data_IF_309103914070
#
_entry.id   IF_309103914070
#
_cell.length_a   1.000
_cell.length_b   1.000
_cell.length_c   1.000
_cell.angle_alpha   90.00
_cell.angle_beta   90.00
_cell.angle_gamma   90.00
#
_symmetry.space_group_name_H-M   'P 1'
#
loop_
_entity.id
_entity.type
_entity.pdbx_description
1 polymer ?
#
# COMPACT_ATOMS: atom_id res chain seq x y z
N UNK A 1 -18.04 -14.61 2.03
CA UNK A 1 -16.62 -13.81 1.89
C UNK A 1 -16.96 -13.01 0.55
N UNK A 2 -16.64 -12.28 -0.04
CA UNK A 2 -16.36 -11.37 -1.36
C UNK A 2 -15.15 -11.89 -1.61
N UNK A 3 -15.14 -12.70 -2.39
CA UNK A 3 -13.94 -13.53 -3.00
C UNK A 3 -12.44 -12.48 -3.48
N UNK A 4 -11.42 -12.85 -3.05
CA UNK A 4 -10.22 -11.52 -3.50
C UNK A 4 -9.83 -11.57 -4.91
N UNK A 5 -10.70 -12.39 -6.01
CA UNK A 5 -11.13 -11.84 -7.47
C UNK A 5 -11.59 -10.97 -7.56
N UNK A 6 -12.14 -9.94 -6.88
CA UNK A 6 -13.05 -9.01 -7.04
C UNK A 6 -12.48 -7.91 -6.76
N UNK A 7 -11.66 -7.88 -6.55
CA UNK A 7 -10.16 -6.66 -6.29
C UNK A 7 -9.77 -6.10 -7.13
N UNK A 8 -9.68 -5.22 -8.08
CA UNK A 8 -8.66 -4.19 -8.69
C UNK A 8 -7.58 -3.11 -8.26
N UNK A 9 -6.24 -2.93 -8.12
CA UNK A 9 -5.85 -2.22 -7.70
C UNK A 9 -4.72 -1.50 -9.31
N UNK A 10 -5.28 -0.16 -9.17
CA UNK A 10 -4.61 0.33 -9.83
C UNK A 10 -3.87 1.45 -9.50
N UNK A 11 -2.58 1.88 -9.92
CA UNK A 11 -1.97 2.74 -9.28
C UNK A 11 -1.37 3.56 -10.98
N UNK A 12 -1.23 4.95 -10.20
CA UNK A 12 -0.38 5.79 -11.23
C UNK A 12 0.88 5.40 -11.67
N UNK A 13 1.93 5.87 -13.42
CA UNK A 13 2.85 5.55 -12.88
C UNK A 13 3.30 6.77 -12.11
N UNK A 14 3.48 7.81 -11.27
CA UNK A 14 4.09 8.41 -10.87
C UNK A 14 4.13 7.71 -9.27
N UNK A 15 2.96 7.22 -8.65
CA UNK A 15 3.08 6.21 -7.41
C UNK A 15 3.75 5.17 -7.71
N UNK A 16 3.51 4.40 -8.74
CA UNK A 16 4.92 3.50 -8.88
C UNK A 16 5.98 3.65 -8.76
N UNK A 17 6.65 4.85 -9.72
CA UNK A 17 8.23 5.59 -9.33
C UNK A 17 8.56 6.09 -7.99
N UNK A 18 7.31 6.59 -7.00
CA UNK A 18 7.65 6.87 -5.75
C UNK A 18 7.81 5.58 -5.28
N UNK A 19 7.52 4.41 -5.34
CA UNK A 19 7.72 3.19 -4.70
C UNK A 19 9.09 2.48 -4.74
N UNK A 20 9.60 3.11 -6.01
CA UNK A 20 10.76 2.48 -6.78
C UNK A 20 11.64 2.87 -5.98
N UNK A 21 11.48 4.31 -5.61
CA UNK A 21 12.51 5.55 -5.12
C UNK A 21 12.65 5.11 -3.74
N UNK A 22 11.75 5.00 -2.71
CA UNK A 22 11.14 4.72 -1.83
C UNK A 22 12.50 3.22 -1.30
N UNK A 23 12.46 2.04 -2.52
CA UNK A 23 13.40 0.71 -2.11
C UNK A 23 14.47 0.99 -2.56
N UNK A 24 14.65 1.39 -3.36
CA UNK A 24 16.46 2.15 -3.67
C UNK A 24 16.81 2.91 -2.81
N UNK A 25 16.49 3.65 -1.81
CA UNK A 25 16.56 4.53 -0.89
C UNK A 25 17.05 3.54 0.27
N UNK A 26 16.00 2.62 0.84
CA UNK A 26 15.94 1.49 1.54
C UNK A 26 17.06 0.68 1.64
N UNK A 27 17.62 -0.16 0.17
CA UNK A 27 18.31 -1.16 0.01
C UNK A 27 20.11 -0.85 1.22
N UNK A 28 20.82 -1.80 1.64
CA UNK A 28 20.02 -3.39 1.03
C UNK A 28 18.59 -3.50 2.42
N UNK A 29 18.11 -2.94 2.81
CA UNK A 29 17.51 -2.93 4.24
C UNK A 29 15.63 -2.82 3.34
N UNK A 30 14.82 -3.30 4.05
CA UNK A 30 13.33 -3.75 3.55
C UNK A 30 12.73 -2.10 3.79
N UNK A 31 12.22 -1.83 2.31
CA UNK A 31 11.73 -0.54 2.53
C UNK A 31 9.88 -0.78 2.57
N UNK A 32 9.26 0.45 4.02
CA UNK A 32 8.09 0.37 3.85
C UNK A 32 7.17 1.37 3.25
N UNK A 33 5.56 1.61 2.76
CA UNK A 33 4.99 2.56 2.46
C UNK A 33 3.84 2.21 2.29
N UNK A 34 2.64 3.18 2.45
CA UNK A 34 1.22 3.52 2.39
C UNK A 34 0.83 4.12 0.99
N UNK A 35 0.01 3.19 0.27
CA UNK A 35 -0.46 3.57 -0.92
C UNK A 35 -1.76 4.45 -0.39
N UNK A 36 -2.54 5.32 -0.57
CA UNK A 36 -4.00 6.04 -0.53
C UNK A 36 -4.01 6.67 -1.73
N UNK A 37 -5.86 6.21 -1.23
CA UNK A 37 -6.34 7.28 -2.45
C UNK A 37 -8.08 6.39 -2.34
N UNK A 38 -8.89 6.33 -3.45
CA UNK A 38 -10.12 5.68 -2.80
C UNK A 38 -10.55 4.27 -3.37
N UNK A 39 -11.80 4.01 -3.10
CA UNK A 39 -12.16 2.59 -3.56
C UNK A 39 -13.95 2.60 -3.98
N UNK A 40 -14.04 2.39 -5.35
CA UNK A 40 -15.28 1.97 -5.87
C UNK A 40 -15.92 0.69 -6.18
N UNK A 41 -17.03 1.09 -6.05
CA UNK A 41 -17.88 -0.80 -6.58
C UNK A 41 -17.91 -0.65 -7.72
N UNK A 42 -18.36 -1.63 -8.32
CA UNK A 42 -18.65 -1.56 -9.90
C UNK A 42 -19.01 -2.60 -10.23
N UNK A 43 -20.29 -2.87 -10.77
CA UNK A 43 -20.83 -4.10 -11.03
C UNK A 43 -20.65 -4.76 -12.12
N UNK A 44 -20.29 -5.80 -12.26
CA UNK A 44 -19.89 -6.75 -13.13
C UNK A 44 -20.96 -6.81 -14.15
N UNK A 45 -20.25 -6.71 -15.39
CA UNK A 45 -20.99 -6.38 -16.82
C UNK A 45 -22.07 -7.87 -17.19
N UNK A 46 -22.18 -8.85 -16.42
CA UNK A 46 -23.09 -9.95 -16.95
C UNK A 46 -23.18 -10.53 -15.34
N UNK A 47 -23.55 -10.15 -14.47
CA UNK A 47 -24.02 -10.88 -13.33
C UNK A 47 -24.90 -9.22 -12.44
N UNK A 48 -25.85 -10.20 -12.20
CA UNK A 48 -26.83 -8.89 -11.38
C UNK A 48 -26.67 -8.61 -9.95
N UNK A 49 -25.76 -9.60 -9.24
CA UNK A 49 -25.81 -9.46 -7.72
C UNK A 49 -24.04 -9.39 -7.50
N UNK A 50 -22.84 -9.11 -8.99
CA UNK A 50 -21.86 -9.48 -8.58
C UNK A 50 -20.91 -8.11 -8.71
N UNK A 51 -19.88 -7.31 -7.65
CA UNK A 51 -19.66 -6.57 -7.91
C UNK A 51 -17.85 -6.65 -7.70
N UNK A 52 -17.31 -6.10 -8.72
CA UNK A 52 -15.99 -5.84 -8.40
C UNK A 52 -15.50 -4.49 -7.34
N UNK A 53 -14.71 -4.79 -6.75
CA UNK A 53 -13.90 -2.93 -5.48
C UNK A 53 -12.40 -2.72 -6.62
N UNK A 54 -12.49 -1.70 -6.92
CA UNK A 54 -11.51 -1.21 -7.66
C UNK A 54 -10.99 0.09 -7.08
N UNK A 55 -9.51 -0.47 -6.32
CA UNK A 55 -8.63 0.65 -5.75
C UNK A 55 -7.95 1.83 -6.54
N UNK A 56 -7.92 2.96 -6.44
CA UNK A 56 -7.67 3.88 -7.03
C UNK A 56 -6.60 4.17 -6.35
N UNK A 57 -4.92 3.79 -6.39
CA UNK A 57 -3.95 4.55 -5.54
C UNK A 57 -3.88 6.04 -6.04
N UNK A 58 -3.52 6.80 -5.61
CA UNK A 58 -3.37 8.34 -6.11
C UNK A 58 -1.73 8.58 -5.47
N UNK A 59 -1.69 8.39 -4.28
CA UNK A 59 -0.37 9.28 -3.09
C UNK A 59 0.09 7.63 -2.85
N UNK A 60 1.55 7.63 -2.74
CA UNK A 60 2.21 6.68 -1.93
C UNK A 60 3.05 7.67 -0.69
N UNK A 61 3.28 7.12 0.11
CA UNK A 61 4.18 7.63 1.66
C UNK A 61 4.93 6.65 1.95
N UNK A 62 6.19 6.81 2.05
CA UNK A 62 7.59 6.04 2.24
C UNK A 62 7.78 6.48 3.65
N UNK A 63 7.44 5.25 4.18
CA UNK A 63 7.62 5.03 6.13
C UNK A 63 9.41 4.66 5.94
N UNK A 64 9.97 5.29 7.44
CA UNK A 64 11.07 5.12 7.56
C UNK A 64 11.38 3.79 8.48
N UNK A 65 11.90 3.20 8.86
CA UNK A 65 11.80 1.92 9.56
C UNK A 65 12.83 2.54 10.85
N UNK A 66 12.06 2.29 11.97
CA UNK A 66 12.71 2.22 13.33
C UNK A 66 14.08 1.87 13.49
N UNK A 67 13.62 0.65 12.74
CA UNK A 67 15.23 0.17 12.82
C UNK A 67 15.56 -0.70 11.27
N UNK A 68 16.47 -0.32 10.76
CA UNK A 68 17.22 -0.57 9.44
C UNK A 68 17.32 -2.58 9.59
N UNK A 69 16.42 -3.49 8.57
CA UNK A 69 17.35 -4.59 8.69
C UNK A 69 16.18 -4.90 7.48
N UNK A 70 17.00 -6.13 6.63
CA UNK A 70 17.34 -6.49 5.48
C UNK A 70 16.18 -7.30 5.24
N UNK A 71 15.16 -8.20 6.50
CA UNK A 71 14.27 -9.42 6.44
C UNK A 71 13.39 -8.88 7.22
N UNK A 72 13.34 -7.59 7.76
CA UNK A 72 11.94 -7.39 8.88
C UNK A 72 12.09 -5.80 8.78
N UNK A 73 10.39 -5.01 8.08
CA UNK A 73 10.41 -3.45 8.67
C UNK A 73 10.19 -3.88 10.08
N UNK A 74 10.26 -2.77 10.87
CA UNK A 74 10.19 -2.34 11.92
C UNK A 74 9.85 -1.00 12.50
N UNK A 75 8.68 -0.53 12.99
CA UNK A 75 7.62 0.79 13.44
C UNK A 75 7.23 1.28 15.08
N UNK A 76 8.20 1.74 15.61
CA UNK A 76 8.08 1.50 17.37
C UNK A 76 6.41 3.01 17.25
N UNK A 77 6.67 4.24 16.06
CA UNK A 77 5.90 5.26 16.30
C UNK A 77 4.71 4.86 15.36
N UNK A 78 3.69 4.53 15.78
CA UNK A 78 2.16 4.06 15.57
C UNK A 78 1.69 5.29 15.54
N UNK A 79 2.01 6.67 16.52
CA UNK A 79 1.47 8.30 16.48
C UNK A 79 1.98 8.55 14.57
N UNK A 80 3.22 8.02 14.02
CA UNK A 80 3.38 8.91 12.67
C UNK A 80 2.60 8.19 11.92
N UNK A 81 1.47 7.42 11.75
CA UNK A 81 1.02 6.08 10.97
C UNK A 81 -0.63 6.87 11.30
N UNK A 82 -1.19 7.55 12.35
CA UNK A 82 -2.28 8.15 12.59
C UNK A 82 -2.26 9.74 11.90
N UNK A 83 -1.16 10.88 11.94
CA UNK A 83 -0.46 11.67 11.33
C UNK A 83 -0.61 11.36 9.98
N UNK A 84 0.08 10.22 9.14
CA UNK A 84 -0.44 10.23 8.02
C UNK A 84 -1.25 10.44 7.69
N UNK A 85 -2.27 9.27 8.37
CA UNK A 85 -3.21 8.96 7.91
C UNK A 85 -4.87 10.20 7.74
N UNK A 86 -4.43 10.64 8.73
CA UNK A 86 -4.93 12.12 8.96
C UNK A 86 -4.74 13.00 7.85
N UNK A 87 -3.50 13.01 7.91
CA UNK A 87 -3.12 14.27 6.46
C UNK A 87 -3.62 13.96 5.47
N UNK A 88 -3.74 12.42 4.71
CA UNK A 88 -4.56 12.02 3.28
C UNK A 88 -6.18 12.06 3.39
N UNK A 89 -6.49 11.75 4.62
CA UNK A 89 -8.08 11.70 4.60
C UNK A 89 -8.52 13.71 4.68
N UNK A 90 -7.80 14.47 5.55
CA UNK A 90 -8.30 15.36 6.16
C UNK A 90 -7.87 16.42 4.59
N UNK A 91 -6.84 16.41 4.10
CA UNK A 91 -6.24 16.96 2.90
C UNK A 91 -7.05 16.78 1.27
N UNK A 92 -6.67 15.36 0.84
CA UNK A 92 -7.58 14.81 -0.47
C UNK A 92 -8.72 13.94 -0.31
N UNK A 93 -9.18 13.99 1.35
CA UNK A 93 -10.58 12.41 1.20
C UNK A 93 -10.22 11.34 0.79
N UNK A 94 -8.75 10.89 0.74
CA UNK A 94 -8.05 9.90 0.78
C UNK A 94 -8.32 8.82 1.71
N UNK A 95 -8.13 7.26 1.78
CA UNK A 95 -8.38 6.48 2.34
C UNK A 95 -7.10 5.64 2.49
N UNK A 96 -6.68 4.69 3.45
CA UNK A 96 -5.44 3.78 3.18
C UNK A 96 -5.82 2.98 2.39
N UNK A 97 -5.32 1.87 1.41
CA UNK A 97 -5.69 1.21 0.50
C UNK A 97 -5.01 -0.23 0.43
N UNK A 98 -3.75 0.31 0.56
CA UNK A 98 -2.40 -1.14 0.83
C UNK A 98 -1.06 -0.33 1.62
N UNK A 99 -0.68 -1.92 2.10
CA UNK A 99 1.00 -1.59 2.71
C UNK A 99 1.71 -1.99 1.76
N UNK A 100 2.83 -1.43 1.36
CA UNK A 100 3.72 -2.23 0.29
C UNK A 100 5.35 -2.12 1.18
N UNK A 101 5.88 -3.23 1.45
CA UNK A 101 7.17 -3.38 1.75
C UNK A 101 7.79 -3.90 1.03
N UNK A 102 9.49 -4.24 0.93
CA UNK A 102 10.18 -4.65 0.00
C UNK A 102 11.48 -5.71 0.67
N UNK A 103 11.20 -6.87 -0.30
CA UNK A 103 12.35 -7.23 0.20
C UNK A 103 13.50 -7.40 -0.96
N UNK A 104 15.03 -7.32 -0.51
CA UNK A 104 16.16 -6.99 -1.29
C UNK A 104 16.46 -8.47 -1.75
N UNK A 105 15.67 -9.60 -1.33
CA UNK A 105 16.13 -10.91 -1.99
C UNK A 105 14.90 -11.73 -3.08
N UNK A 106 13.84 -11.48 -2.40
CA UNK A 106 12.44 -12.38 -3.38
C UNK A 106 11.20 -11.53 -3.06
N UNK A 107 10.69 -11.54 -3.84
CA UNK A 107 9.13 -10.85 -3.73
C UNK A 107 7.79 -11.47 -2.42
N UNK A 108 8.55 -12.88 -2.25
CA UNK A 108 7.87 -13.51 -1.63
C UNK A 108 7.45 -13.04 -0.42
N UNK A 109 6.12 -13.10 0.29
CA UNK A 109 5.56 -12.55 1.75
C UNK A 109 6.22 -14.18 2.60
N UNK A 110 6.69 -13.81 3.49
CA UNK A 110 7.49 -14.31 4.60
C UNK A 110 6.27 -14.84 5.30
N UNK A 111 6.19 -15.90 6.83
CA UNK A 111 5.37 -16.38 7.34
C UNK A 111 5.12 -14.47 8.44
N UNK A 112 5.66 -14.27 8.56
CA UNK A 112 5.49 -12.73 9.68
C UNK A 112 5.11 -11.79 8.89
N UNK A 113 4.50 -11.95 7.43
CA UNK A 113 4.29 -10.52 6.45
C UNK A 113 2.43 -11.07 6.37
N UNK A 114 2.24 -12.31 6.07
CA UNK A 114 0.60 -12.90 6.16
C UNK A 114 -0.04 -12.86 7.40
#
# INVERSE_FOLDING_TARGET
>A
MKVEKDMILFVNLDVLDEIKRCIKKAYPNEACGLIFGTILEKKKLNSENEYSYHYYGYKFECIESSRKSPVAFLMDDYNKLVEISSKYSNDYNYQLLSIVHSHPGSAYPSGVDI
#
